data_IF_778018313449
#
_entry.id   IF_778018313449
#
_cell.length_a   1.000
_cell.length_b   1.000
_cell.length_c   1.000
_cell.angle_alpha   90.00
_cell.angle_beta   90.00
_cell.angle_gamma   90.00
#
_symmetry.space_group_name_H-M   'P 1'
#
loop_
_entity.id
_entity.type
_entity.pdbx_description
1 polymer ?
#
# COMPACT_ATOMS: atom_id res chain seq x y z
N UNK A 1 -0.94 17.12 -20.09
CA UNK A 1 -1.58 16.39 -18.78
C UNK A 1 0.25 15.87 -17.96
N UNK A 2 -0.22 16.50 -16.48
CA UNK A 2 0.86 16.97 -15.61
C UNK A 2 0.13 15.45 -14.67
N UNK A 3 0.44 14.69 -14.66
CA UNK A 3 0.37 13.39 -13.65
C UNK A 3 0.62 13.25 -12.22
N UNK A 4 -0.07 13.37 -11.02
CA UNK A 4 0.84 13.32 -9.67
C UNK A 4 -0.09 12.88 -8.74
N UNK A 5 -0.45 11.67 -9.47
CA UNK A 5 -1.16 11.15 -9.08
C UNK A 5 -0.66 9.39 -8.37
N UNK A 6 0.87 8.95 -8.67
CA UNK A 6 1.17 8.01 -8.59
C UNK A 6 0.66 6.94 -7.72
N UNK A 7 0.48 7.52 -6.21
CA UNK A 7 0.24 6.76 -5.24
C UNK A 7 -1.10 6.13 -5.53
N UNK A 8 -1.78 6.19 -6.38
CA UNK A 8 -3.52 5.54 -6.77
C UNK A 8 -3.08 4.48 -8.26
N UNK A 9 -2.10 4.79 -8.87
CA UNK A 9 -1.81 3.67 -9.95
C UNK A 9 -0.75 4.23 -10.44
N UNK A 10 0.22 3.49 -10.89
CA UNK A 10 1.44 3.57 -11.87
C UNK A 10 1.06 3.01 -13.28
N UNK A 11 2.16 3.53 -14.26
CA UNK A 11 1.99 3.08 -15.38
C UNK A 11 3.21 1.80 -15.42
N UNK A 12 2.08 1.06 -16.30
CA UNK A 12 3.27 -0.34 -16.79
C UNK A 12 4.48 0.19 -17.22
N UNK A 13 5.35 -0.40 -16.87
CA UNK A 13 6.78 -0.67 -17.33
C UNK A 13 6.87 -0.97 -18.63
N UNK A 14 7.10 -0.28 -19.14
CA UNK A 14 7.32 -1.27 -21.03
C UNK A 14 8.16 -2.18 -20.76
N UNK A 15 9.33 -3.00 -20.17
CA UNK A 15 10.01 -4.03 -19.87
C UNK A 15 8.97 -4.81 -19.14
N UNK A 16 8.43 -4.53 -18.09
CA UNK A 16 7.42 -5.77 -17.73
C UNK A 16 6.22 -6.05 -18.43
N UNK A 17 6.03 -5.02 -19.32
CA UNK A 17 4.99 -5.51 -20.51
C UNK A 17 5.49 -6.30 -21.33
N UNK A 18 6.69 -6.07 -21.96
CA UNK A 18 7.41 -7.14 -22.86
C UNK A 18 7.37 -8.25 -22.22
N UNK A 19 7.81 -8.80 -20.69
CA UNK A 19 7.96 -9.95 -19.90
C UNK A 19 6.31 -10.37 -20.18
N UNK A 20 5.54 -10.03 -19.66
CA UNK A 20 3.92 -10.31 -19.66
C UNK A 20 3.97 -10.92 -21.20
N UNK A 21 3.53 -10.23 -22.08
CA UNK A 21 3.35 -10.58 -23.52
C UNK A 21 3.85 -11.79 -24.08
N UNK A 22 5.20 -11.79 -23.81
CA UNK A 22 6.10 -13.23 -23.57
C UNK A 22 5.87 -14.15 -23.33
N UNK A 23 5.77 -14.07 -22.28
CA UNK A 23 5.05 -15.33 -20.99
C UNK A 23 4.05 -15.36 -21.31
N UNK A 24 3.09 -14.96 -21.28
CA UNK A 24 0.99 -15.19 -22.65
C UNK A 24 1.80 -16.16 -23.79
N UNK A 25 2.51 -15.70 -24.59
CA UNK A 25 2.85 -16.16 -25.90
C UNK A 25 3.28 -17.56 -25.70
N UNK A 26 4.64 -17.61 -24.90
CA UNK A 26 5.30 -18.86 -24.51
C UNK A 26 4.56 -20.45 -23.92
N UNK A 27 3.61 -19.57 -23.40
CA UNK A 27 2.77 -20.87 -22.11
C UNK A 27 1.96 -20.67 -22.07
N UNK A 28 1.00 -21.29 -23.11
CA UNK A 28 -0.27 -21.77 -23.25
C UNK A 28 -1.03 -22.72 -22.72
N UNK A 29 -0.06 -23.40 -21.74
CA UNK A 29 -0.68 -24.50 -20.68
C UNK A 29 -1.11 -24.17 -19.54
N UNK A 30 -2.45 -24.63 -19.19
CA UNK A 30 -2.59 -24.68 -17.65
C UNK A 30 -1.82 -25.26 -16.57
N UNK A 31 -1.00 -24.65 -15.82
CA UNK A 31 0.11 -25.21 -14.52
C UNK A 31 -0.43 -26.56 -14.09
N UNK A 32 -1.66 -26.64 -13.43
CA UNK A 32 -2.31 -27.74 -13.20
C UNK A 32 -2.76 -28.98 -14.01
N UNK A 33 -2.03 -28.69 -15.31
CA UNK A 33 -2.58 -29.88 -16.39
C UNK A 33 -1.38 -30.90 -16.08
N UNK A 34 -1.33 -32.23 -16.39
CA UNK A 34 -0.39 -32.99 -16.59
C UNK A 34 0.24 -33.53 -17.93
N UNK A 35 -0.18 -32.76 -18.96
CA UNK A 35 0.25 -32.66 -20.19
C UNK A 35 1.74 -31.63 -20.35
N UNK A 36 2.54 -32.17 -21.45
CA UNK A 36 3.77 -31.73 -21.59
C UNK A 36 3.47 -29.61 -21.38
N UNK A 37 2.50 -29.32 -22.26
CA UNK A 37 2.35 -27.22 -22.32
C UNK A 37 1.66 -27.15 -20.57
N UNK A 38 1.20 -27.86 -20.23
CA UNK A 38 1.30 -27.63 -18.47
C UNK A 38 2.31 -28.42 -17.88
N UNK A 39 2.77 -29.35 -17.41
CA UNK A 39 4.08 -29.06 -16.96
C UNK A 39 5.15 -27.99 -17.08
N UNK A 40 5.28 -27.25 -18.43
CA UNK A 40 6.46 -26.51 -18.89
C UNK A 40 5.60 -25.03 -18.36
N UNK A 41 4.49 -25.09 -17.86
CA UNK A 41 3.96 -23.53 -17.48
C UNK A 41 3.64 -23.76 -15.94
N UNK A 42 3.62 -24.83 -15.59
CA UNK A 42 4.68 -25.48 -14.11
C UNK A 42 5.86 -24.88 -14.18
N UNK A 43 6.74 -25.86 -14.83
CA UNK A 43 8.03 -25.30 -14.32
C UNK A 43 8.25 -23.72 -14.66
N UNK A 44 8.04 -22.97 -14.91
CA UNK A 44 7.58 -21.41 -14.91
C UNK A 44 7.54 -21.10 -14.00
N UNK A 45 6.29 -21.15 -13.67
CA UNK A 45 5.57 -20.63 -12.42
C UNK A 45 6.63 -20.82 -11.03
N UNK A 46 6.95 -22.19 -10.85
CA UNK A 46 7.71 -22.39 -9.77
C UNK A 46 9.02 -21.57 -10.40
N UNK A 47 9.82 -21.84 -11.21
CA UNK A 47 11.01 -20.48 -11.37
C UNK A 47 10.75 -18.75 -11.09
N UNK A 48 9.12 -18.61 -11.63
CA UNK A 48 8.91 -17.16 -11.25
C UNK A 48 8.90 -16.90 -9.94
N UNK A 49 8.27 -18.08 -9.36
CA UNK A 49 8.08 -17.60 -8.00
C UNK A 49 9.44 -17.78 -7.16
N UNK A 50 9.87 -18.89 -7.46
CA UNK A 50 11.29 -18.73 -6.22
C UNK A 50 12.15 -17.91 -7.01
N UNK A 51 11.96 -16.78 -7.98
CA UNK A 51 12.71 -15.19 -8.31
C UNK A 51 12.13 -14.52 -7.53
N UNK A 52 10.91 -14.27 -7.49
CA UNK A 52 10.18 -13.63 -6.25
C UNK A 52 10.59 -13.92 -5.18
N UNK A 53 10.76 -14.98 -4.73
CA UNK A 53 11.05 -15.46 -3.02
C UNK A 53 12.35 -14.80 -2.68
N UNK A 54 13.20 -15.42 -3.95
CA UNK A 54 14.84 -14.58 -3.54
C UNK A 54 15.52 -13.07 -3.73
N UNK A 55 14.21 -12.46 -4.62
CA UNK A 55 14.36 -11.35 -4.53
C UNK A 55 13.59 -10.43 -3.08
N UNK A 56 12.99 -11.21 -2.37
CA UNK A 56 11.91 -10.66 -1.30
C UNK A 56 13.11 -11.66 0.18
N UNK A 57 14.10 -12.62 -0.33
CA UNK A 57 15.09 -13.14 0.99
C UNK A 57 14.08 -14.17 1.95
N UNK A 58 12.94 -14.90 1.40
CA UNK A 58 11.93 -15.47 1.74
C UNK A 58 12.12 -17.29 1.03
N UNK A 59 10.94 -17.88 1.83
CA UNK A 59 10.81 -19.37 0.92
C UNK A 59 9.79 -18.94 -0.02
N UNK A 60 10.11 -20.22 -1.61
CA UNK A 60 8.91 -20.18 -2.74
C UNK A 60 7.60 -20.50 -2.27
N UNK A 61 7.04 -21.10 -0.83
CA UNK A 61 5.67 -21.56 -0.45
C UNK A 61 5.46 -20.30 0.48
N UNK A 62 6.03 -19.34 0.61
CA UNK A 62 5.70 -18.05 1.80
C UNK A 62 5.04 -17.17 0.67
N UNK A 63 5.45 -17.10 -0.79
CA UNK A 63 4.14 -16.39 -1.78
C UNK A 63 3.06 -17.06 -2.10
N UNK A 64 2.29 -16.20 -1.35
CA UNK A 64 0.67 -16.25 -2.00
C UNK A 64 0.57 -15.05 -3.20
N UNK A 65 -0.18 -15.92 -4.05
CA UNK A 65 -0.78 -14.89 -5.65
C UNK A 65 -2.02 -14.52 -5.14
N UNK A 66 -2.39 -12.94 -5.35
CA UNK A 66 -3.71 -12.64 -5.29
C UNK A 66 -3.99 -11.66 -6.41
N UNK A 67 -5.46 -11.59 -6.42
CA UNK A 67 -6.14 -10.08 -7.58
C UNK A 67 -5.11 -8.68 -7.43
N UNK A 68 -4.82 -8.64 -6.63
CA UNK A 68 -4.27 -7.62 -5.41
C UNK A 68 -4.23 -7.48 -4.10
N UNK A 69 -3.93 -6.11 -3.55
CA UNK A 69 -3.76 -5.75 -2.15
C UNK A 69 -4.92 -6.46 -1.49
N UNK A 70 -6.01 -5.54 -1.84
CA UNK A 70 -7.31 -5.55 -1.24
C UNK A 70 -7.96 -7.31 -0.98
N UNK A 71 -7.25 -8.26 -1.68
CA UNK A 71 -8.12 -9.48 -1.70
C UNK A 71 -6.46 -10.32 -0.41
N UNK A 72 -5.25 -9.84 -0.75
CA UNK A 72 -4.52 -10.04 0.52
C UNK A 72 -4.64 -9.96 1.72
N UNK A 73 -4.43 -8.43 2.06
CA UNK A 73 -5.24 -7.84 3.03
C UNK A 73 -6.40 -8.55 3.65
N UNK A 74 -7.60 -9.06 3.28
CA UNK A 74 -8.57 -9.65 3.40
C UNK A 74 -8.29 -11.36 3.74
N UNK A 75 -7.55 -12.08 3.10
CA UNK A 75 -7.08 -13.29 3.41
C UNK A 75 -6.07 -12.92 4.24
N UNK A 76 -4.97 -12.32 4.51
CA UNK A 76 -4.56 -12.60 5.67
C UNK A 76 -5.24 -12.32 7.19
N UNK A 77 -5.87 -11.21 6.99
CA UNK A 77 -6.87 -10.87 8.43
C UNK A 77 -8.22 -11.73 8.86
N UNK A 78 -8.60 -12.13 7.43
CA UNK A 78 -9.39 -12.76 8.28
C UNK A 78 -9.35 -14.56 8.58
N UNK A 79 -8.31 -14.56 7.48
CA UNK A 79 -7.58 -16.11 7.74
C UNK A 79 -7.04 -16.37 8.79
N UNK A 80 -6.38 -15.38 9.38
CA UNK A 80 -5.44 -15.25 10.55
C UNK A 80 -6.52 -15.32 11.71
N UNK A 81 -7.19 -14.64 11.62
CA UNK A 81 -8.26 -14.33 12.68
C UNK A 81 -9.31 -15.27 13.05
N UNK A 82 -9.60 -16.59 11.72
CA UNK A 82 -10.59 -17.29 12.18
C UNK A 82 -9.49 -18.47 12.47
N UNK A 83 -8.19 -18.17 11.53
CA UNK A 83 -7.37 -19.67 12.40
C UNK A 83 -7.26 -19.92 13.56
N UNK A 84 -7.01 -18.56 14.79
CA UNK A 84 -6.45 -18.45 15.73
C UNK A 84 -8.21 -18.10 16.83
N UNK A 85 -9.08 -18.06 16.12
CA UNK A 85 -10.54 -17.86 16.86
C UNK A 85 -10.69 -19.04 18.16
N UNK A 86 -9.50 -19.80 17.95
CA UNK A 86 -9.91 -20.75 20.07
C UNK A 86 -9.25 -20.12 20.84
N UNK A 87 -7.89 -19.22 20.30
CA UNK A 87 -7.39 -18.58 21.48
C UNK A 87 -7.77 -17.22 21.75
N UNK A 88 -8.61 -16.35 20.87
CA UNK A 88 -9.19 -15.41 21.43
C UNK A 88 -9.93 -14.66 20.17
N UNK A 89 -10.13 -13.37 20.04
CA UNK A 89 -10.65 -12.45 19.38
C UNK A 89 -10.66 -11.01 19.45
N UNK A 90 -9.22 -10.67 20.03
CA UNK A 90 -9.22 -9.09 20.16
C UNK A 90 -7.88 -9.02 19.16
N UNK A 91 -8.47 -7.87 18.33
CA UNK A 91 -7.34 -7.15 17.56
C UNK A 91 -6.82 -5.87 17.09
N UNK A 92 -5.85 -5.41 17.19
CA UNK A 92 -4.99 -3.86 16.82
C UNK A 92 -5.08 -3.94 16.09
N UNK A 93 -5.39 -2.27 15.40
CA UNK A 93 -4.91 -1.56 14.18
C UNK A 93 -4.75 -0.02 14.43
N UNK A 94 -5.15 0.32 13.37
CA UNK A 94 -4.71 1.87 13.38
C UNK A 94 -5.67 2.72 12.50
N UNK A 95 -6.19 4.04 12.74
CA UNK A 95 -7.05 4.83 11.78
C UNK A 95 -6.44 4.99 10.54
N UNK A 96 -5.11 4.69 10.13
CA UNK A 96 -4.09 4.99 9.08
C UNK A 96 -4.87 4.03 7.95
N UNK A 97 -5.31 2.87 8.16
CA UNK A 97 -5.35 1.53 7.00
C UNK A 97 -6.11 1.80 6.10
N UNK A 98 -5.70 1.38 4.87
CA UNK A 98 -6.24 1.38 3.61
C UNK A 98 -7.78 0.77 3.67
N UNK A 99 -8.81 1.39 2.77
CA UNK A 99 -10.07 1.04 3.51
C UNK A 99 -10.34 -1.31 3.24
N UNK A 100 -9.51 -1.62 2.40
CA UNK A 100 -9.11 -2.99 2.21
C UNK A 100 -9.18 -3.69 3.67
N UNK A 101 -8.03 -2.75 4.53
CA UNK A 101 -8.06 -3.46 5.92
C UNK A 101 -9.23 -3.00 6.48
N UNK A 102 -9.72 -1.77 7.07
CA UNK A 102 -10.49 -0.84 7.69
C UNK A 102 -12.33 -2.08 7.61
N UNK A 103 -12.77 -2.10 6.66
CA UNK A 103 -14.10 -2.21 6.07
C UNK A 103 -13.71 -4.22 6.67
N UNK A 104 -12.71 -4.86 6.57
CA UNK A 104 -12.50 -6.24 6.78
C UNK A 104 -12.00 -6.46 8.16
N UNK A 105 -11.88 -5.16 9.15
CA UNK A 105 -11.94 -5.22 10.19
C UNK A 105 -13.55 -4.60 10.89
N UNK A 106 -14.32 -3.88 10.17
CA UNK A 106 -15.55 -3.83 10.69
C UNK A 106 -16.61 -5.25 10.21
N UNK A 107 -15.91 -5.75 9.44
CA UNK A 107 -16.26 -8.05 9.00
C UNK A 107 -16.04 -8.40 10.14
N UNK A 108 -15.11 -7.90 10.50
CA UNK A 108 -14.69 -9.46 11.87
C UNK A 108 -15.42 -8.72 13.11
N UNK A 109 -15.82 -7.83 13.28
CA UNK A 109 -16.51 -6.54 14.43
C UNK A 109 -17.96 -7.26 14.06
N UNK A 110 -18.45 -7.25 13.27
CA UNK A 110 -19.58 -8.01 13.12
C UNK A 110 -19.47 -9.91 13.67
N UNK A 111 -18.16 -10.64 13.06
CA UNK A 111 -18.43 -11.80 13.46
C UNK A 111 -18.08 -11.90 15.27
N UNK A 112 -17.78 -10.80 16.24
CA UNK A 112 -17.87 -10.68 17.20
C UNK A 112 -16.40 -10.84 17.43
N UNK A 113 -15.64 -10.02 16.99
CA UNK A 113 -13.72 -9.54 17.25
C UNK A 113 -14.16 -8.33 17.51
N UNK A 114 -13.29 -8.18 18.57
CA UNK A 114 -13.35 -6.77 19.65
C UNK A 114 -11.73 -5.79 18.22
N UNK A 115 -12.22 -5.00 18.27
CA UNK A 115 -11.39 -4.63 17.12
C UNK A 115 -10.49 -2.61 17.90
N UNK A 116 -9.72 -2.82 18.56
CA UNK A 116 -8.88 -1.64 19.02
C UNK A 116 -7.90 -0.90 18.34
N UNK A 117 -8.29 0.56 17.90
CA UNK A 117 -7.50 1.01 17.04
C UNK A 117 -6.16 1.80 18.53
N UNK A 118 -5.03 2.40 18.08
CA UNK A 118 -3.84 2.86 18.05
C UNK A 118 -4.04 4.25 18.07
N UNK A 119 -3.33 5.17 19.30
CA UNK A 119 -3.40 6.42 18.88
C UNK A 119 -2.05 6.41 17.35
N UNK A 120 -2.38 7.81 16.92
CA UNK A 120 -0.93 8.39 16.20
C UNK A 120 -0.84 10.06 16.67
N UNK A 121 0.58 9.78 16.67
CA UNK A 121 1.32 11.02 16.85
C UNK A 121 1.27 12.02 16.20
N UNK A 122 1.78 13.18 15.96
CA UNK A 122 1.78 14.50 15.39
C UNK A 122 2.66 13.86 14.11
N UNK A 123 3.98 13.09 14.22
CA UNK A 123 4.67 12.57 13.64
C UNK A 123 4.06 11.26 12.36
N UNK A 124 2.92 11.12 12.86
CA UNK A 124 2.09 10.11 11.74
C UNK A 124 2.41 8.57 12.10
N UNK A 125 3.12 8.75 13.50
CA UNK A 125 3.51 7.23 13.98
C UNK A 125 2.46 6.74 15.17
N UNK A 126 2.46 5.07 15.05
CA UNK A 126 1.34 4.58 16.38
C UNK A 126 2.35 5.19 17.53
N UNK A 127 1.36 4.86 18.37
CA UNK A 127 1.81 5.02 20.35
C UNK A 127 2.32 3.75 20.59
N UNK A 128 3.61 3.79 20.25
CA UNK A 128 4.14 1.87 20.74
C UNK A 128 3.94 2.08 22.55
N UNK A 129 3.37 2.53 22.96
CA UNK A 129 3.25 2.32 24.66
C UNK A 129 1.98 2.13 24.74
N UNK A 130 1.32 2.37 23.83
CA UNK A 130 -0.47 2.49 23.83
C UNK A 130 -0.60 0.79 23.38
N UNK A 131 0.55 0.62 22.77
CA UNK A 131 0.45 -0.74 21.83
C UNK A 131 0.81 -2.07 23.09
N UNK A 132 2.25 -1.82 23.56
CA UNK A 132 2.19 -2.47 24.53
C UNK A 132 0.87 -2.62 25.81
N UNK A 133 0.24 -1.56 26.31
CA UNK A 133 -0.98 -1.83 26.97
C UNK A 133 -1.61 -2.30 26.36
N UNK A 134 -1.85 -2.28 25.28
CA UNK A 134 -3.63 -2.75 25.16
C UNK A 134 -3.02 -4.57 24.41
N UNK A 135 -1.87 -4.93 24.13
CA UNK A 135 -1.55 -6.50 24.16
C UNK A 135 -1.95 -7.46 25.09
N UNK A 136 -2.82 -8.04 24.67
CA UNK A 136 -3.65 -8.48 25.97
C UNK A 136 -3.14 -10.66 25.25
N UNK A 137 -3.79 -11.59 26.45
CA UNK A 137 -3.10 -12.86 26.01
C UNK A 137 -4.20 -12.63 25.21
N UNK A 138 -5.41 -12.68 24.36
CA UNK A 138 -6.40 -13.03 23.52
C UNK A 138 -6.54 -12.11 22.61
N UNK A 139 -4.98 -11.42 22.29
CA UNK A 139 -4.64 -10.71 21.29
C UNK A 139 -4.46 -11.60 19.98
N UNK A 140 -4.95 -11.96 18.59
CA UNK A 140 -4.23 -12.70 18.01
C UNK A 140 -3.76 -12.54 16.59
N UNK A 141 -4.64 -10.70 16.59
CA UNK A 141 -3.66 -10.00 15.22
C UNK A 141 -3.52 -8.70 15.61
N UNK A 142 -2.37 -8.17 15.05
CA UNK A 142 -2.09 -6.90 15.00
C UNK A 142 -2.05 -6.76 13.18
N UNK A 143 -2.33 -5.37 12.98
CA UNK A 143 -2.73 -4.55 11.37
C UNK A 143 -2.22 -3.88 11.24
N UNK A 144 -1.23 -2.97 10.64
CA UNK A 144 -0.64 -1.84 10.20
C UNK A 144 -0.40 -1.35 8.91
N UNK A 145 -0.74 -0.25 8.32
CA UNK A 145 0.01 0.09 7.03
C UNK A 145 1.25 -0.29 7.20
N UNK A 146 2.36 -0.20 6.50
CA UNK A 146 4.59 -0.18 6.71
C UNK A 146 4.22 1.73 6.43
N UNK A 147 3.64 1.91 5.35
CA UNK A 147 3.57 3.19 5.36
C UNK A 147 1.99 3.76 4.50
N UNK A 148 1.86 4.59 5.32
CA UNK A 148 0.70 5.37 4.62
C UNK A 148 0.41 6.21 3.61
N UNK A 149 -0.86 5.63 3.32
CA UNK A 149 -1.39 6.02 1.77
C UNK A 149 -1.23 7.36 1.31
N UNK A 150 -1.93 8.65 2.45
CA UNK A 150 -2.21 9.52 2.19
C UNK A 150 -1.08 10.43 2.91
N UNK A 151 -0.16 10.50 3.86
CA UNK A 151 0.78 11.21 4.54
C UNK A 151 2.34 10.63 4.42
N UNK A 152 2.23 9.11 3.48
CA UNK A 152 4.03 8.74 3.40
C UNK A 152 4.41 8.53 4.56
N UNK A 153 3.96 8.35 5.59
CA UNK A 153 4.62 7.81 7.04
C UNK A 153 4.92 6.78 7.18
N UNK A 154 6.03 6.25 7.55
CA UNK A 154 6.90 5.23 7.76
C UNK A 154 6.77 4.62 8.84
N UNK A 155 6.06 3.79 9.53
CA UNK A 155 5.60 3.16 10.87
C UNK A 155 6.63 2.43 11.12
N UNK A 156 7.13 2.53 12.41
CA UNK A 156 7.90 1.70 13.37
C UNK A 156 7.94 0.36 13.49
N UNK A 157 8.11 -0.55 12.26
CA UNK A 157 7.39 -2.01 11.69
C UNK A 157 8.20 -2.69 13.02
N UNK A 158 9.79 -2.71 13.08
CA UNK A 158 10.44 -3.43 13.94
C UNK A 158 10.18 -3.54 15.09
N UNK A 159 9.99 -2.10 16.13
CA UNK A 159 9.49 -1.83 17.14
C UNK A 159 8.52 -2.60 17.55
N UNK A 160 7.15 -2.26 16.49
CA UNK A 160 5.79 -2.87 16.69
C UNK A 160 5.85 -4.78 16.65
N UNK A 161 6.99 -5.59 15.91
CA UNK A 161 7.04 -6.42 15.74
C UNK A 161 8.10 -7.31 17.07
N UNK A 162 8.52 -6.14 17.54
CA UNK A 162 9.05 -6.60 18.98
C UNK A 162 8.23 -6.81 20.09
N UNK A 163 7.41 -5.56 20.17
CA UNK A 163 6.49 -5.75 21.09
C UNK A 163 5.13 -7.40 20.75
N UNK A 164 4.39 -6.63 19.89
CA UNK A 164 4.10 -7.94 19.07
C UNK A 164 4.28 -9.47 19.73
N UNK A 165 5.43 -9.68 19.12
CA UNK A 165 5.99 -11.09 19.04
C UNK A 165 6.62 -11.49 20.32
N UNK A 166 5.83 -10.61 21.82
CA UNK A 166 6.41 -11.05 23.57
C UNK A 166 5.20 -11.75 23.57
N UNK A 167 3.99 -11.98 22.31
CA UNK A 167 2.75 -12.36 22.97
C UNK A 167 2.47 -13.63 21.86
N UNK A 168 2.64 -15.03 22.13
CA UNK A 168 2.96 -16.17 21.38
C UNK A 168 2.05 -16.41 20.17
N UNK A 169 0.52 -15.97 20.55
CA UNK A 169 -0.27 -16.70 19.55
C UNK A 169 -0.99 -14.92 18.81
N UNK A 170 0.06 -14.46 18.93
CA UNK A 170 -0.28 -12.64 18.09
C UNK A 170 0.77 -12.88 16.92
N UNK A 171 -0.22 -11.81 15.96
CA UNK A 171 0.65 -12.18 14.54
C UNK A 171 0.69 -10.76 14.42
N UNK A 172 1.66 -10.48 13.61
CA UNK A 172 1.77 -9.18 13.02
C UNK A 172 1.33 -9.18 11.43
N UNK A 173 0.66 -8.29 10.94
CA UNK A 173 0.19 -8.26 9.22
C UNK A 173 1.00 -6.54 9.01
N UNK A 174 1.74 -6.87 7.87
CA UNK A 174 1.92 -5.32 7.28
C UNK A 174 1.08 -5.41 6.50
N UNK A 175 0.26 -4.47 5.62
CA UNK A 175 0.20 -3.34 4.66
C UNK A 175 1.44 -2.80 4.18
N UNK A 176 1.72 -3.39 3.04
CA UNK A 176 3.29 -2.89 2.11
C UNK A 176 3.13 -2.31 1.00
N UNK A 177 1.66 -1.88 0.67
CA UNK A 177 1.66 -1.29 -1.03
C UNK A 177 2.13 -0.16 -0.94
N UNK A 178 2.22 0.63 -0.05
CA UNK A 178 2.95 1.85 -0.57
C UNK A 178 4.41 1.95 -0.02
N UNK A 179 4.75 0.94 0.37
CA UNK A 179 6.53 0.49 0.97
C UNK A 179 7.47 -0.13 -0.35
N UNK A 180 6.74 -1.03 -1.17
CA UNK A 180 7.71 -1.56 -2.36
C UNK A 180 8.34 -0.79 -3.25
N UNK A 181 9.63 -0.72 -3.39
CA UNK A 181 10.41 0.19 -4.38
C UNK A 181 10.40 1.68 -3.74
N UNK A 182 10.23 1.59 -2.61
CA UNK A 182 10.54 3.22 -1.89
C UNK A 182 10.87 3.30 -0.78
N UNK A 183 10.95 2.13 0.11
CA UNK A 183 11.61 2.11 1.65
C UNK A 183 11.83 0.49 1.79
N UNK A 184 12.75 0.19 2.65
CA UNK A 184 13.40 -1.33 3.07
C UNK A 184 12.00 -2.13 3.52
N UNK A 185 11.85 -3.13 2.91
CA UNK A 185 10.67 -4.35 3.78
C UNK A 185 11.12 -4.89 4.98
N UNK A 186 9.94 -5.35 5.85
CA UNK A 186 10.36 -6.38 7.35
C UNK A 186 10.18 -7.61 7.14
N UNK A 187 10.14 -8.36 5.89
CA UNK A 187 9.73 -10.08 5.79
C UNK A 187 10.16 -10.32 6.94
N UNK A 188 11.20 -10.20 7.90
CA UNK A 188 12.37 -11.00 8.68
C UNK A 188 11.54 -10.71 9.60
N UNK A 189 10.67 -9.93 10.32
CA UNK A 189 10.11 -9.51 11.45
C UNK A 189 8.21 -9.78 11.41
N UNK A 190 7.99 -9.79 10.19
CA UNK A 190 6.57 -9.60 10.00
C UNK A 190 6.09 -11.49 10.15
N UNK A 191 4.76 -11.48 10.24
CA UNK A 191 4.13 -13.11 9.94
C UNK A 191 3.52 -13.08 8.62
N UNK A 192 2.71 -11.60 8.33
CA UNK A 192 2.46 -11.50 6.76
C UNK A 192 2.55 -10.31 6.35
N UNK A 193 2.70 -10.03 5.06
CA UNK A 193 2.53 -8.58 4.47
C UNK A 193 2.06 -8.94 3.12
N UNK A 194 1.28 -7.89 2.75
CA UNK A 194 0.73 -7.50 1.36
C UNK A 194 1.16 -6.35 0.78
N UNK A 195 1.39 -6.62 -0.55
CA UNK A 195 1.70 -5.62 -1.54
C UNK A 195 0.84 -6.27 -3.29
N UNK A 196 0.84 -5.08 -3.82
CA UNK A 196 0.18 -5.31 -5.41
C UNK A 196 1.13 -4.31 -6.34
N UNK A 197 1.40 -5.10 -7.58
CA UNK A 197 2.04 -4.31 -8.26
C UNK A 197 1.71 -2.93 -9.31
N UNK A 198 0.69 -2.73 -9.08
CA UNK A 198 0.35 -1.96 -10.07
C UNK A 198 0.34 -0.41 -9.34
N UNK A 199 1.15 -0.61 -7.75
CA UNK A 199 1.92 0.60 -6.76
C UNK A 199 3.58 0.41 -7.31
N UNK A 200 4.50 -0.32 -8.28
CA UNK A 200 5.94 -0.27 -8.20
C UNK A 200 5.81 -0.82 -9.77
N UNK A 201 4.92 0.08 -11.03
CA UNK A 201 5.19 0.12 -12.37
C UNK A 201 4.60 -1.81 -12.79
N UNK A 202 4.58 -2.33 -12.07
CA UNK A 202 3.72 -3.72 -12.38
C UNK A 202 2.30 -3.42 -12.80
N UNK A 203 1.80 -4.61 -13.69
CA UNK A 203 0.27 -4.55 -14.13
C UNK A 203 -0.93 -4.40 -12.88
N UNK A 204 -2.45 -3.97 -13.10
CA UNK A 204 -3.04 -4.26 -12.70
C UNK A 204 -3.83 -6.04 -12.49
N UNK A 205 -4.48 -6.13 -11.48
CA UNK A 205 -4.91 -7.14 -11.04
C UNK A 205 -3.86 -8.68 -10.65
N UNK A 206 -2.76 -8.20 -9.82
CA UNK A 206 -2.23 -8.99 -9.34
C UNK A 206 -1.35 -8.03 -8.07
N UNK A 207 -1.41 -9.20 -7.21
CA UNK A 207 -0.75 -8.88 -5.76
C UNK A 207 -0.03 -10.15 -5.13
N UNK A 208 0.43 -10.06 -3.86
CA UNK A 208 1.11 -10.91 -3.29
C UNK A 208 0.47 -10.95 -1.72
N UNK A 209 0.34 -11.93 -0.72
CA UNK A 209 0.35 -11.86 0.31
C UNK A 209 1.78 -13.12 0.60
N UNK A 210 3.02 -12.47 1.37
CA UNK A 210 3.43 -13.40 2.29
C UNK A 210 3.22 -13.74 3.68
N UNK A 211 2.94 -15.06 3.61
CA UNK A 211 2.58 -15.89 4.42
C UNK A 211 4.04 -16.70 4.96
N UNK A 212 4.01 -16.17 6.44
CA UNK A 212 5.80 -17.10 7.02
C UNK A 212 5.20 -18.56 7.47
N UNK A 213 6.13 -18.99 7.03
CA UNK A 213 6.36 -20.22 6.39
C UNK A 213 5.91 -21.09 8.33
N UNK A 214 4.55 -22.43 8.76
CA UNK A 214 4.54 -22.32 9.73
C UNK A 214 3.32 -21.76 10.44
N UNK A 215 3.08 -20.60 9.57
CA UNK A 215 1.86 -20.05 9.80
C UNK A 215 0.19 -20.98 9.37
N UNK A 216 -0.51 -20.77 10.10
CA UNK A 216 -1.58 -21.31 10.01
C UNK A 216 -2.70 -20.24 9.65
N UNK A 217 -3.41 -20.31 8.10
CA UNK A 217 -4.70 -19.05 7.78
C UNK A 217 -5.47 -19.82 7.29
N UNK A 218 -6.67 -19.95 7.52
CA UNK A 218 -8.36 -20.24 7.17
C UNK A 218 -7.94 -19.48 5.70
N UNK A 219 -8.38 -20.59 4.43
CA UNK A 219 -8.73 -19.84 3.18
C UNK A 219 -10.16 -19.25 3.09
N UNK A 220 -10.10 -17.67 2.18
CA UNK A 220 -10.93 -17.42 1.82
C UNK A 220 -11.68 -18.10 0.72
N UNK A 221 -10.76 -18.63 -0.29
CA UNK A 221 -11.67 -19.17 -1.86
C UNK A 221 -11.30 -20.35 -1.79
N UNK A 222 -12.35 -21.56 -1.50
CA UNK A 222 -11.89 -22.64 -1.73
C UNK A 222 -11.83 -23.23 -3.09
N UNK A 223 -11.09 -24.49 -3.38
CA UNK A 223 -11.71 -24.89 -4.79
C UNK A 223 -10.31 -26.20 -4.71
N UNK A 224 -9.79 -26.13 -5.97
CA UNK A 224 -8.52 -27.29 -6.02
C UNK A 224 -7.51 -26.82 -5.86
N UNK A 225 -6.66 -27.89 -5.41
CA UNK A 225 -5.03 -27.04 -5.14
C UNK A 225 -4.58 -26.70 -6.44
N UNK A 226 -3.37 -25.45 -6.35
CA UNK A 226 -3.30 -25.02 -7.73
C UNK A 226 -1.26 -24.47 -6.85
N UNK A 227 -1.37 -23.62 -6.93
CA UNK A 227 -0.13 -23.18 -6.29
C UNK A 227 0.18 -23.21 -4.78
N UNK A 228 -0.87 -23.03 -3.98
CA UNK A 228 -1.39 -23.07 -2.61
C UNK A 228 -2.75 -23.58 -2.18
N UNK A 229 -2.79 -24.15 -1.26
CA UNK A 229 -3.80 -24.52 -0.43
C UNK A 229 -4.97 -23.35 0.03
N UNK A 230 -3.78 -21.77 0.06
CA UNK A 230 -4.55 -20.90 0.78
C UNK A 230 -5.67 -20.08 -0.25
N UNK A 231 -5.49 -20.11 -1.19
CA UNK A 231 -5.86 -19.56 -2.50
C UNK A 231 -6.12 -20.31 -3.59
N UNK A 232 -7.52 -20.59 -3.99
CA UNK A 232 -7.31 -21.64 -5.29
C UNK A 232 -7.55 -20.93 -6.72
N UNK A 233 -8.09 -21.39 -7.91
CA UNK A 233 -7.63 -20.78 -8.87
C UNK A 233 -6.55 -21.28 -9.46
N UNK A 234 -6.76 -21.32 -11.05
CA UNK A 234 -5.76 -21.46 -12.01
C UNK A 234 -4.86 -20.20 -11.75
N UNK A 235 -3.54 -20.44 -11.79
CA UNK A 235 -2.31 -19.62 -11.18
C UNK A 235 -2.27 -18.50 -12.68
N UNK A 236 -2.18 -17.34 -12.57
CA UNK A 236 -2.17 -16.41 -13.63
C UNK A 236 -0.50 -16.45 -14.09
N UNK A 237 0.15 -16.70 -14.75
CA UNK A 237 1.27 -17.12 -15.10
C UNK A 237 2.12 -16.03 -15.72
N UNK A 238 1.36 -15.46 -16.49
CA UNK A 238 2.15 -13.91 -17.00
C UNK A 238 1.97 -12.79 -16.15
N UNK A 239 0.64 -12.92 -15.43
CA UNK A 239 1.15 -11.62 -14.54
C UNK A 239 2.06 -12.04 -13.10
N UNK A 240 2.07 -13.07 -12.69
CA UNK A 240 3.52 -13.71 -12.08
C UNK A 240 4.92 -13.05 -12.66
N UNK A 241 5.16 -13.36 -13.53
CA UNK A 241 6.15 -12.84 -14.55
C UNK A 241 6.61 -11.80 -14.90
N UNK A 242 5.66 -10.92 -15.19
CA UNK A 242 5.44 -9.12 -14.80
C UNK A 242 5.38 -8.77 -13.22
N UNK A 243 4.91 -8.99 -12.39
CA UNK A 243 5.09 -9.37 -11.12
C UNK A 243 6.46 -8.92 -10.55
N UNK A 244 7.28 -10.31 -11.18
CA UNK A 244 8.99 -10.76 -10.47
C UNK A 244 9.28 -9.87 -11.46
N UNK A 245 9.31 -9.33 -12.91
CA UNK A 245 9.51 -8.43 -13.55
C UNK A 245 9.83 -6.78 -12.88
N UNK A 246 8.79 -6.43 -12.34
CA UNK A 246 8.59 -5.46 -11.80
C UNK A 246 9.06 -4.75 -10.13
N UNK A 247 8.78 -5.92 -9.65
CA UNK A 247 10.05 -6.34 -8.19
C UNK A 247 11.36 -6.30 -8.37
N UNK A 248 12.12 -6.59 -9.71
CA UNK A 248 13.13 -6.76 -9.88
C UNK A 248 13.46 -5.12 -9.91
N UNK A 249 13.02 -5.00 -10.99
CA UNK A 249 13.12 -3.27 -11.02
C UNK A 249 13.54 -2.23 -10.20
N UNK A 250 11.80 -2.41 -9.01
CA UNK A 250 11.57 -1.74 -8.50
C UNK A 250 12.66 -1.74 -7.59
N UNK A 251 13.33 -3.12 -6.64
CA UNK A 251 14.33 -2.92 -5.95
C UNK A 251 16.05 -2.59 -5.66
N UNK A 252 15.84 -3.12 -7.45
CA UNK A 252 17.42 -2.71 -7.63
C UNK A 252 17.39 -1.27 -8.56
N UNK A 253 16.83 -0.33 -8.77
CA UNK A 253 16.89 1.10 -9.37
C UNK A 253 16.32 2.31 -7.92
N UNK A 254 15.83 1.28 -6.75
CA UNK A 254 15.29 2.13 -5.31
C UNK A 254 16.04 3.28 -5.16
N UNK A 255 17.40 2.79 -5.14
CA UNK A 255 18.31 3.91 -4.72
C UNK A 255 18.33 5.11 -5.62
N UNK A 256 18.34 4.92 -7.03
CA UNK A 256 18.44 5.98 -7.83
C UNK A 256 16.94 6.67 -7.73
N UNK A 257 15.78 6.07 -7.91
CA UNK A 257 14.60 6.45 -8.15
C UNK A 257 14.39 7.54 -7.10
N UNK A 258 14.30 6.68 -5.71
CA UNK A 258 14.30 7.56 -4.72
C UNK A 258 15.00 8.57 -4.62
N UNK A 259 16.17 8.50 -4.45
CA UNK A 259 17.36 9.74 -4.68
C UNK A 259 16.57 11.13 -6.15
N UNK A 260 16.14 10.71 -6.96
CA UNK A 260 15.54 11.65 -7.65
C UNK A 260 13.96 12.32 -7.04
N UNK A 261 13.15 11.42 -6.53
CA UNK A 261 11.99 11.87 -5.85
C UNK A 261 12.06 12.61 -4.69
N UNK A 262 13.15 12.67 -3.95
CA UNK A 262 13.39 13.34 -3.12
C UNK A 262 13.75 14.83 -3.79
N UNK A 263 15.00 15.10 -4.69
CA UNK A 263 15.07 16.21 -5.26
C UNK A 263 13.66 17.07 -5.34
N UNK A 264 13.02 16.04 -6.10
CA UNK A 264 11.70 16.61 -6.76
C UNK A 264 11.02 17.69 -5.34
N UNK A 265 10.59 16.21 -4.35
CA UNK A 265 9.85 16.38 -3.04
C UNK A 265 10.32 17.84 -2.51
N UNK A 266 11.99 18.24 -2.24
CA UNK A 266 12.04 19.21 -1.67
C UNK A 266 11.75 20.45 -2.15
N UNK A 267 12.14 20.57 -3.27
CA UNK A 267 11.81 21.49 -4.58
C UNK A 267 10.34 22.01 -4.35
N UNK A 268 9.17 20.96 -4.35
CA UNK A 268 8.02 20.99 -4.66
C UNK A 268 7.58 21.25 -2.74
N UNK A 269 8.20 21.17 -1.62
CA UNK A 269 8.08 21.57 -0.44
C UNK A 269 8.53 22.97 -0.17
N UNK A 270 9.71 23.31 -0.79
CA UNK A 270 10.09 24.45 -0.67
C UNK A 270 9.50 25.60 -1.42
N UNK A 271 8.53 25.05 -2.26
CA UNK A 271 7.61 26.29 -3.11
C UNK A 271 6.48 26.00 -2.23
N UNK A 272 5.82 25.18 -2.16
CA UNK A 272 4.07 25.02 -1.40
C UNK A 272 4.34 26.17 -0.33
N UNK A 273 5.61 25.95 0.38
CA UNK A 273 5.79 26.60 1.92
C UNK A 273 5.88 28.20 1.82
N UNK A 274 6.03 28.83 0.16
CA UNK A 274 6.09 30.12 0.35
C UNK A 274 4.34 30.72 0.25
N UNK A 275 3.53 29.89 -0.06
CA UNK A 275 2.56 29.97 -0.33
C UNK A 275 1.51 30.48 0.60
N UNK A 276 1.07 31.58 1.02
CA UNK A 276 -0.18 31.54 1.86
C UNK A 276 -1.02 30.54 2.28
N UNK A 277 -1.35 30.30 3.45
CA UNK A 277 -2.62 29.25 3.57
C UNK A 277 -2.39 27.53 3.13
N UNK A 278 -1.26 27.96 3.29
CA UNK A 278 -0.80 26.61 2.37
C UNK A 278 -0.41 25.64 3.76
N UNK A 279 -0.49 24.53 3.93
CA UNK A 279 0.04 23.78 4.92
C UNK A 279 0.63 22.52 4.42
N UNK A 280 1.38 21.73 4.77
CA UNK A 280 2.19 20.39 4.70
C UNK A 280 1.48 19.65 5.58
N UNK A 281 1.02 18.90 5.37
CA UNK A 281 0.31 17.62 6.45
C UNK A 281 1.73 16.10 6.19
N UNK A 282 2.34 15.92 5.63
CA UNK A 282 3.41 14.80 5.47
C UNK A 282 4.21 15.67 6.54
N UNK A 283 4.61 14.54 7.37
CA UNK A 283 5.22 14.84 8.62
C UNK A 283 7.19 14.45 7.97
N UNK A 284 7.89 15.17 8.69
CA UNK A 284 9.43 14.78 8.34
C UNK A 284 9.76 13.50 8.69
N UNK A 285 10.30 12.62 7.44
CA UNK A 285 10.65 11.64 7.57
C UNK A 285 9.51 10.76 6.63
N UNK A 286 8.74 11.41 6.15
CA UNK A 286 7.83 10.45 5.41
C UNK A 286 8.68 10.12 4.21
N UNK A 287 8.13 9.12 3.21
CA UNK A 287 8.69 8.86 1.74
C UNK A 287 8.34 9.86 1.06
N UNK A 288 9.19 9.79 0.35
CA UNK A 288 9.50 11.36 -0.40
C UNK A 288 8.42 11.02 -1.63
N UNK A 289 8.34 10.32 -1.96
CA UNK A 289 6.69 10.19 -3.06
C UNK A 289 5.13 10.52 -2.75
N UNK A 290 5.23 10.75 -1.57
CA UNK A 290 3.84 11.39 -1.33
C UNK A 290 3.85 12.85 -0.24
N UNK A 291 3.15 13.63 -1.07
CA UNK A 291 2.70 14.94 -0.04
C UNK A 291 1.41 14.92 -0.05
N UNK A 292 1.66 15.29 1.46
CA UNK A 292 -0.45 15.66 1.42
C UNK A 292 0.09 17.01 2.56
N UNK A 293 -1.34 17.74 1.15
CA UNK A 293 -1.42 19.34 1.48
C UNK A 293 -2.26 19.30 2.32
N UNK A 294 -2.46 20.90 2.48
CA UNK A 294 -3.69 21.57 2.59
C UNK A 294 -3.83 23.00 2.18
N UNK A 295 -4.85 23.82 1.54
CA UNK A 295 -5.51 25.15 1.83
C UNK A 295 -6.89 25.93 2.36
N UNK A 296 -6.30 26.16 3.28
CA UNK A 296 -6.80 27.07 3.74
C UNK A 296 -8.11 27.55 3.35
N UNK A 297 -9.25 27.20 4.38
CA UNK A 297 -11.05 27.72 3.57
C UNK A 297 -11.13 27.21 2.49
N UNK A 298 -10.54 26.39 1.35
CA UNK A 298 -10.94 25.93 0.41
C UNK A 298 -10.97 24.25 0.69
N UNK A 299 -11.90 23.61 0.09
CA UNK A 299 -12.35 22.15 0.22
C UNK A 299 -11.78 21.53 -0.66
N UNK A 300 -11.03 20.57 -0.18
CA UNK A 300 -10.23 19.57 -1.13
C UNK A 300 -10.80 19.14 -2.32
N UNK A 301 -11.95 18.48 -2.31
CA UNK A 301 -12.58 18.51 -3.93
C UNK A 301 -12.80 19.37 -4.94
N UNK A 302 -12.97 20.93 -4.33
CA UNK A 302 -12.71 21.93 -5.08
C UNK A 302 -11.71 22.62 -5.74
N UNK A 303 -10.80 21.85 -4.67
CA UNK A 303 -9.58 22.43 -5.29
C UNK A 303 -8.86 21.50 -6.25
N UNK A 304 -9.17 20.27 -5.67
CA UNK A 304 -8.70 19.11 -6.83
C UNK A 304 -9.45 18.98 -8.43
N UNK A 305 -10.72 19.56 -7.88
CA UNK A 305 -11.57 19.89 -9.13
C UNK A 305 -10.97 21.34 -10.14
N UNK A 306 -10.43 22.29 -9.86
CA UNK A 306 -10.09 22.99 -10.04
C UNK A 306 -8.62 23.04 -11.21
N UNK A 307 -8.19 22.45 -10.05
CA UNK A 307 -6.59 21.28 -10.56
C UNK A 307 -6.60 20.50 -12.06
N UNK A 308 -7.27 19.41 -11.66
CA UNK A 308 -8.06 18.87 -12.72
C UNK A 308 -8.64 19.21 -14.50
N UNK A 309 -9.51 20.47 -14.17
CA UNK A 309 -9.16 21.84 -15.18
C UNK A 309 -8.30 22.21 -15.80
N UNK A 310 -6.80 22.17 -15.33
CA UNK A 310 -6.25 23.02 -16.07
C UNK A 310 -5.02 21.72 -16.21
N UNK A 311 -5.61 20.40 -16.05
CA UNK A 311 -5.10 19.01 -16.70
C UNK A 311 -3.81 18.22 -16.00
N UNK A 312 -4.28 19.28 -14.26
CA UNK A 312 -2.98 18.18 -13.36
C UNK A 312 -4.34 17.14 -12.79
N UNK A 313 -3.59 15.97 -12.48
CA UNK A 313 -3.83 14.83 -11.80
C UNK A 313 -3.63 14.64 -10.47
N UNK A 314 -4.61 14.94 -9.51
CA UNK A 314 -4.16 14.47 -7.73
C UNK A 314 -5.23 14.23 -7.26
N UNK A 315 -4.94 13.66 -6.07
CA UNK A 315 -6.30 12.95 -5.09
C UNK A 315 -5.97 13.14 -3.98
N UNK A 316 -8.06 13.56 -3.85
CA UNK A 316 -8.05 13.85 -2.11
C UNK A 316 -8.10 13.31 -1.09
N UNK A 317 -7.98 11.63 -1.29
CA UNK A 317 -7.97 10.43 -0.23
C UNK A 317 -7.40 9.73 -0.94
N UNK A 318 -7.48 8.30 -0.37
CA UNK A 318 -6.93 6.78 -1.17
C UNK A 318 -8.59 7.33 -2.31
N UNK A 319 -8.22 6.66 -3.22
CA UNK A 319 -9.15 6.71 -4.32
C UNK A 319 -10.26 5.60 -3.94
N UNK A 320 -10.64 5.05 -2.74
CA UNK A 320 -11.94 4.30 -2.43
C UNK A 320 -12.78 5.18 -1.66
N UNK A 321 -12.50 6.50 -1.11
CA UNK A 321 -12.91 7.01 -0.07
C UNK A 321 -13.99 7.80 -0.66
N UNK A 322 -15.20 7.79 0.39
CA UNK A 322 -16.45 9.05 0.09
C UNK A 322 -16.13 10.19 -0.12
N UNK A 323 -16.61 11.04 -0.94
CA UNK A 323 -16.25 12.44 -1.20
C UNK A 323 -17.16 12.85 0.46
N UNK A 324 -16.71 14.64 0.66
CA UNK A 324 -17.38 15.32 2.16
C UNK A 324 -16.87 15.28 2.91
N UNK A 325 -16.06 13.89 3.61
CA UNK A 325 -15.97 12.96 5.05
C UNK A 325 -14.08 13.91 5.09
N UNK A 326 -13.96 13.98 6.22
CA UNK A 326 -12.31 14.57 6.72
C UNK A 326 -11.02 13.45 6.19
N UNK A 327 -10.49 13.72 5.98
CA UNK A 327 -9.29 12.55 5.83
C UNK A 327 -8.79 12.05 7.36
N UNK A 328 -8.84 11.01 7.75
CA UNK A 328 -8.70 10.31 8.86
C UNK A 328 -6.87 10.56 9.39
N UNK A 329 -6.40 9.99 8.16
CA UNK A 329 -5.12 10.63 8.48
C UNK A 329 -4.61 11.54 8.94
N UNK A 330 -4.82 12.55 8.14
CA UNK A 330 -4.68 14.01 8.47
C UNK A 330 -5.43 14.70 9.78
N UNK A 331 -6.74 14.17 10.20
CA UNK A 331 -7.39 14.53 11.43
C UNK A 331 -6.62 13.82 12.50
N UNK A 332 -5.70 12.05 12.33
CA UNK A 332 -5.17 12.01 13.44
C UNK A 332 -4.48 12.50 13.79
N UNK A 333 -3.05 12.99 12.70
CA UNK A 333 -2.34 13.53 13.23
C UNK A 333 -2.35 15.62 13.56
N UNK A 334 -3.47 16.09 13.01
CA UNK A 334 -3.39 17.70 13.06
C UNK A 334 -4.31 17.69 14.34
N UNK A 335 -5.11 17.06 14.68
CA UNK A 335 -6.44 17.10 15.35
C UNK A 335 -7.32 18.13 14.79
N UNK A 336 -7.29 18.61 13.86
CA UNK A 336 -8.22 19.99 12.96
C UNK A 336 -8.87 19.35 11.39
N UNK A 337 -10.26 19.16 12.30
CA UNK A 337 -11.46 18.96 11.17
C UNK A 337 -11.76 19.63 10.02
N UNK A 338 -11.03 21.05 10.03
CA UNK A 338 -11.08 22.18 8.90
C UNK A 338 -10.08 21.71 7.96
N UNK A 339 -8.92 21.43 8.51
CA UNK A 339 -7.31 20.92 8.00
C UNK A 339 -7.88 19.79 7.19
N UNK A 340 -7.97 18.73 7.99
CA UNK A 340 -8.61 17.18 7.64
C UNK A 340 -9.62 17.76 6.35
N UNK A 341 -10.68 18.44 6.07
CA UNK A 341 -11.57 18.42 4.98
C UNK A 341 -11.23 19.64 3.94
N UNK A 342 -9.53 19.82 4.25
CA UNK A 342 -8.95 20.86 2.89
C UNK A 342 -7.79 19.98 2.28
N UNK A 343 -7.77 19.05 2.99
CA UNK A 343 -6.40 17.85 2.45
C UNK A 343 -6.70 17.27 1.42
N UNK A 344 -5.58 17.24 0.77
CA UNK A 344 -5.09 16.43 -0.60
C UNK A 344 -3.78 16.05 -1.10
N UNK A 345 -3.92 15.04 -1.49
CA UNK A 345 -2.34 14.45 -2.05
C UNK A 345 -1.97 14.57 -3.51
N UNK A 346 -0.42 14.60 -3.39
CA UNK A 346 0.47 14.84 -4.63
C UNK A 346 1.13 13.83 -4.23
N UNK A 347 1.31 13.20 -6.01
CA UNK A 347 2.09 11.66 -5.47
C UNK A 347 3.54 11.65 -6.80
N UNK A 348 4.01 11.67 -6.56
CA UNK A 348 5.60 12.59 -7.12
C UNK A 348 6.09 10.74 -7.88
N UNK A 349 6.74 10.38 -9.03
CA UNK A 349 7.40 9.42 -9.31
C UNK A 349 8.87 9.58 -9.92
N UNK A 350 9.51 8.72 -10.10
CA UNK A 350 10.76 9.15 -11.13
C UNK A 350 10.49 9.16 -11.99
N UNK A 351 9.37 9.16 -12.50
CA UNK A 351 8.96 9.89 -14.36
C UNK A 351 8.47 10.68 -13.91
N UNK A 352 8.79 11.94 -13.15
CA UNK A 352 7.89 13.16 -12.32
C UNK A 352 9.26 13.93 -12.97
N UNK A 353 8.84 14.98 -13.95
CA UNK A 353 9.98 16.12 -14.43
C UNK A 353 10.01 17.34 -13.42
N UNK A 354 11.09 18.16 -13.60
CA UNK A 354 11.16 19.51 -13.23
C UNK A 354 10.00 20.59 -13.81
N UNK A 355 9.77 20.05 -15.42
CA UNK A 355 9.22 20.57 -15.95
C UNK A 355 7.67 20.51 -15.92
N UNK A 356 7.01 19.23 -15.19
CA UNK A 356 5.89 19.26 -14.84
C UNK A 356 5.48 19.50 -13.53
N UNK A 357 6.67 19.69 -12.32
CA UNK A 357 6.43 20.52 -11.25
C UNK A 357 6.06 21.89 -11.63
N UNK A 358 6.95 22.65 -12.33
CA UNK A 358 6.98 24.05 -12.35
C UNK A 358 5.17 24.12 -12.95
N UNK A 359 4.90 23.37 -14.08
CA UNK A 359 3.35 23.38 -14.67
C UNK A 359 2.79 22.62 -13.51
N UNK A 360 2.58 22.43 -12.73
CA UNK A 360 1.99 22.16 -11.61
C UNK A 360 1.90 23.36 -10.51
N UNK A 361 3.07 23.79 -10.34
CA UNK A 361 3.38 25.42 -9.51
C UNK A 361 2.19 26.06 -9.82
N UNK A 362 2.24 26.19 -11.27
CA UNK A 362 1.43 27.83 -11.99
C UNK A 362 0.04 26.97 -11.83
N UNK A 363 -0.11 26.13 -12.45
CA UNK A 363 -1.84 25.85 -12.20
C UNK A 363 -2.26 26.07 -10.68
N UNK A 364 -1.62 25.97 -10.03
CA UNK A 364 -1.68 25.80 -8.66
C UNK A 364 -2.15 27.29 -8.02
N UNK A 365 -0.78 27.80 -8.70
CA UNK A 365 -1.02 29.50 -8.39
C UNK A 365 -2.13 29.86 -9.00
N UNK A 366 -2.79 29.93 -10.04
CA UNK A 366 -3.79 30.33 -10.60
C UNK A 366 -5.55 29.40 -10.11
N UNK A 367 -5.00 28.12 -9.62
CA UNK A 367 -6.24 27.81 -9.08
C UNK A 367 -6.79 28.42 -8.06
N UNK A 368 -5.67 28.85 -6.90
CA UNK A 368 -5.67 29.23 -5.66
C UNK A 368 -6.14 31.13 -5.84
N UNK A 369 -5.54 31.76 -6.57
CA UNK A 369 -6.16 32.82 -7.02
C UNK A 369 -7.84 32.96 -7.38
N UNK A 370 -7.67 31.87 -8.37
CA UNK A 370 -9.20 32.21 -8.83
C UNK A 370 -10.40 31.79 -7.99
N UNK A 371 -10.33 30.69 -6.84
CA UNK A 371 -10.90 30.07 -5.93
C UNK A 371 -11.19 30.73 -4.34
N UNK A 372 -10.15 32.24 -4.67
CA UNK A 372 -10.02 33.11 -3.25
C UNK A 372 -11.02 34.25 -3.64
N UNK A 373 -10.88 34.45 -5.55
CA UNK A 373 -11.84 35.85 -5.60
C UNK A 373 -13.35 35.32 -5.39
N UNK A 374 -13.74 34.28 -5.23
CA UNK A 374 -15.37 33.34 -5.63
C UNK A 374 -16.08 33.66 -3.46
N UNK A 375 -14.95 34.01 -3.34
CA UNK A 375 -15.61 34.33 -2.02
C UNK A 375 -15.61 35.34 -1.18
#
# INVERSE_FOLDING_TARGET
MIYLDYSANMPVDPRVLEVYCRTEQNFIGNPNSTHCAGQAARQEMNRVTGLIAAQLGVLPEEIIYTSGATEANNLALKGTARAARHVGRHIISTPLEHSSVGATLTALQQQGYEIDLLNIGRDGRIDLEQLEELLRKDTVLVSICGVDSELGTVQPVREIAALVHRCPNCRLHVDATQAVGKTALWLDCVDTMSFTAHKFYGPNGIGVLYKRKGLVIEPQMNGGASTTIYRSGTPTLGLAAALQAALALALDEQPQRCAHVQALHDTLCAELQKRPGVRINSPAGAVPHIVNVSVAGIKAGVFQQALSGQGVCVSVKSACSTDGTPSKAVFAVSRDRKNALSSWRISLSHLTTEEELNGFLAAFDRCLKDLQKEK
#
